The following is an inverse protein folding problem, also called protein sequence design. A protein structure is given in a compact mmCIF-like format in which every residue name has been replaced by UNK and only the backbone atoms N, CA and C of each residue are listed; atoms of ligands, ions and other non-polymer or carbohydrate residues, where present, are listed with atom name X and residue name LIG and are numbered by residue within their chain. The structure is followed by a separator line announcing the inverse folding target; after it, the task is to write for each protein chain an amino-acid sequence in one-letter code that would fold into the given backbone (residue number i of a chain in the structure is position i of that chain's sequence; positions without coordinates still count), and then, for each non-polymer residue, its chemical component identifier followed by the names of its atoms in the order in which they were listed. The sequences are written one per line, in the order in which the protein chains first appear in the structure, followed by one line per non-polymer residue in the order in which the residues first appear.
data_IF_926951807972
#
_entry.id   IF_926951807972
#
_cell.length_a   1.000
_cell.length_b   1.000
_cell.length_c   1.000
_cell.angle_alpha   90.00
_cell.angle_beta   90.00
_cell.angle_gamma   90.00
#
_symmetry.space_group_name_H-M   'P 1'
#
loop_
_entity.id
_entity.type
_entity.pdbx_description
1 polymer ?
#
# COMPACT_ATOMS: atom_id res chain seq x y z
N UNK A 1 9.29 -13.94 -1.73
CA UNK A 1 8.10 -12.66 -2.46
C UNK A 1 6.81 -13.46 -3.69
N UNK A 2 6.84 -14.69 -4.05
CA UNK A 2 5.69 -15.05 -4.64
C UNK A 2 4.83 -16.29 -3.64
N UNK A 3 4.99 -16.72 -2.58
CA UNK A 3 4.40 -17.09 -1.04
C UNK A 3 3.89 -15.55 -0.92
N UNK A 4 4.32 -14.65 -0.15
CA UNK A 4 3.76 -13.51 0.34
C UNK A 4 2.59 -12.70 -0.92
N UNK A 5 3.05 -12.49 -2.22
CA UNK A 5 2.13 -11.93 -2.92
C UNK A 5 0.63 -12.78 -3.13
N UNK A 6 0.88 -14.14 -2.75
CA UNK A 6 0.01 -15.12 -2.57
C UNK A 6 -1.36 -14.91 -1.23
N UNK A 7 -0.11 -14.67 -0.11
CA UNK A 7 -0.72 -14.67 1.04
C UNK A 7 -1.14 -12.96 1.34
N UNK A 8 -1.19 -11.81 0.42
CA UNK A 8 -2.12 -10.99 0.40
C UNK A 8 -3.88 -11.49 0.48
N UNK A 9 -3.97 -12.37 -0.42
CA UNK A 9 -5.49 -13.02 -0.13
C UNK A 9 -5.73 -13.91 -0.16
N UNK A 10 -5.38 -14.44 1.10
CA UNK A 10 -5.26 -15.42 2.26
C UNK A 10 -6.66 -14.79 3.28
N UNK A 11 -7.57 -15.81 3.40
CA UNK A 11 -8.71 -15.72 4.14
C UNK A 11 -8.40 -14.94 5.57
N UNK A 12 -7.50 -15.27 6.70
CA UNK A 12 -7.13 -14.60 7.67
C UNK A 12 -6.51 -13.07 7.43
N UNK A 13 -7.02 -12.43 7.97
CA UNK A 13 -6.32 -10.78 8.11
C UNK A 13 -5.21 -10.37 8.39
N UNK A 14 -4.68 -11.65 9.30
CA UNK A 14 -2.96 -11.35 9.88
C UNK A 14 -2.21 -11.95 9.08
N UNK A 15 -2.91 -13.04 7.68
CA UNK A 15 -2.00 -13.54 7.13
C UNK A 15 -1.61 -12.67 6.16
N UNK A 16 -2.69 -11.69 5.76
CA UNK A 16 -2.66 -10.19 4.63
C UNK A 16 -1.79 -9.56 5.05
N UNK A 17 -2.01 -8.93 6.65
CA UNK A 17 -0.81 -7.86 7.23
C UNK A 17 0.63 -8.25 7.16
N UNK A 18 0.80 -9.53 7.42
CA UNK A 18 2.01 -9.85 7.80
C UNK A 18 2.18 -9.73 6.27
N UNK A 19 2.16 -10.14 5.18
CA UNK A 19 2.39 -10.35 3.92
C UNK A 19 2.93 -9.09 3.37
N UNK A 20 1.94 -7.79 3.72
CA UNK A 20 2.44 -6.92 3.17
C UNK A 20 3.66 -6.17 4.09
N UNK A 21 3.72 -6.73 5.35
CA UNK A 21 5.14 -6.08 5.67
C UNK A 21 6.30 -5.90 5.44
N UNK A 22 6.43 -7.90 4.85
CA UNK A 22 7.54 -8.38 4.53
C UNK A 22 7.64 -7.90 3.36
N UNK A 23 6.52 -8.03 2.45
CA UNK A 23 6.77 -6.84 1.42
C UNK A 23 7.31 -5.73 1.42
N UNK A 24 6.97 -4.25 2.13
CA UNK A 24 7.37 -3.44 2.30
C UNK A 24 8.95 -3.71 3.04
N UNK A 25 9.42 -5.01 3.90
CA UNK A 25 10.77 -4.66 4.23
C UNK A 25 12.02 -5.17 3.29
N UNK A 26 11.00 -5.20 2.06
CA UNK A 26 12.20 -6.08 1.03
C UNK A 26 12.80 -4.11 -0.01
N UNK A 27 11.70 -3.40 0.61
CA UNK A 27 11.74 -1.75 -0.50
C UNK A 27 11.76 -2.34 -1.32
N UNK A 28 12.86 -1.33 -2.42
CA UNK A 28 12.63 -1.33 -3.95
C UNK A 28 12.54 -3.06 -4.91
N UNK A 29 13.01 -3.72 -4.07
CA UNK A 29 13.18 -4.81 -4.32
C UNK A 29 11.62 -5.75 -4.75
N UNK A 30 10.90 -5.55 -3.63
CA UNK A 30 9.41 -6.17 -4.01
C UNK A 30 8.55 -5.33 -5.48
N UNK A 31 9.26 -3.93 -6.31
CA UNK A 31 8.51 -3.82 -7.40
C UNK A 31 7.54 -5.25 -8.07
N UNK A 32 7.78 -6.24 -8.35
CA UNK A 32 6.86 -6.87 -8.87
C UNK A 32 5.97 -7.29 -7.64
N UNK A 33 5.73 -6.89 -6.97
CA UNK A 33 4.34 -7.58 -5.94
C UNK A 33 3.21 -5.97 -6.03
N UNK A 34 3.82 -4.84 -6.66
CA UNK A 34 3.15 -3.38 -6.47
C UNK A 34 1.36 -3.94 -6.98
N UNK A 35 1.38 -5.09 -8.07
CA UNK A 35 -0.36 -5.15 -8.77
C UNK A 35 -0.82 -5.64 -7.99
N UNK A 36 -0.45 -7.22 -6.91
CA UNK A 36 -0.93 -7.15 -6.01
C UNK A 36 -1.81 -6.73 -4.79
N UNK A 37 -0.41 -5.81 -4.45
CA UNK A 37 -0.53 -4.65 -3.18
C UNK A 37 -1.33 -3.92 -4.02
N UNK A 38 -1.70 -3.09 -4.94
CA UNK A 38 -2.88 -2.12 -5.56
C UNK A 38 -3.94 -3.08 -5.11
N UNK A 39 -4.30 -4.32 -5.24
CA UNK A 39 -5.50 -5.30 -5.55
C UNK A 39 -5.97 -4.95 -3.53
N UNK A 40 -4.51 -4.83 -3.09
CA UNK A 40 -4.90 -5.22 -1.12
C UNK A 40 -5.26 -3.66 -0.88
N UNK A 41 -5.04 -2.67 -1.81
CA UNK A 41 -5.85 -1.49 -1.19
C UNK A 41 -7.20 -1.13 -1.33
N UNK A 42 -8.16 -2.20 -1.91
CA UNK A 42 -9.13 -2.24 -1.96
C UNK A 42 -10.10 -3.47 -1.12
N UNK A 43 -9.34 -3.91 0.37
CA UNK A 43 -9.31 -5.18 1.44
C UNK A 43 -10.31 -4.17 2.24
N UNK A 44 -11.67 -5.07 2.33
CA UNK A 44 -12.68 -4.68 3.16
C UNK A 44 -12.40 -4.07 4.91
N UNK A 45 -10.98 -4.77 5.11
CA UNK A 45 -10.61 -4.66 6.45
C UNK A 45 -9.61 -3.74 6.63
N UNK A 46 -10.13 -2.50 7.01
CA UNK A 46 -8.78 -1.47 7.02
C UNK A 46 -7.87 -1.38 7.74
N UNK A 47 -7.52 -2.58 8.55
CA UNK A 47 -6.55 -2.88 9.24
C UNK A 47 -5.38 -3.48 8.40
N UNK A 48 -5.93 -4.04 7.34
CA UNK A 48 -5.27 -4.07 6.35
C UNK A 48 -4.89 -3.87 4.62
N UNK A 49 -5.64 -2.74 4.80
CA UNK A 49 -5.55 -1.23 3.89
C UNK A 49 -3.97 -0.32 4.33
N UNK A 50 -3.70 -0.09 5.83
CA UNK A 50 -2.70 0.71 6.15
C UNK A 50 -1.27 -0.27 6.19
N UNK A 51 -0.71 -1.23 6.24
CA UNK A 51 0.12 -1.88 5.88
C UNK A 51 0.52 -2.25 4.66
N UNK A 52 -0.28 -2.46 3.54
CA UNK A 52 -0.22 -2.50 1.95
C UNK A 52 0.15 -1.12 1.86
N UNK A 53 -0.49 0.29 1.91
CA UNK A 53 -0.20 1.80 2.05
C UNK A 53 1.29 1.46 2.35
N UNK A 54 1.73 1.47 3.77
CA UNK A 54 3.10 1.55 3.76
C UNK A 54 4.13 0.89 2.99
N UNK A 55 3.85 -0.86 2.60
CA UNK A 55 4.70 -1.34 1.43
C UNK A 55 4.81 -0.56 0.36
N UNK A 56 3.77 -0.16 -0.25
CA UNK A 56 3.71 0.57 -1.69
C UNK A 56 4.60 2.14 -1.31
N UNK A 57 4.68 2.26 -0.07
CA UNK A 57 5.47 3.69 -0.22
C UNK A 57 7.21 3.34 0.44
N UNK A 58 7.39 2.00 0.63
CA UNK A 58 8.69 1.50 1.33
C UNK A 58 9.63 1.13 -0.71
N UNK A 59 8.57 0.48 -1.59
CA UNK A 59 8.85 0.21 -2.41
C UNK A 59 9.50 1.62 -3.31
N UNK A 60 8.29 2.61 -3.13
CA UNK A 60 8.91 4.01 -3.71
C UNK A 60 8.50 4.14 -5.52
N UNK A 61 9.11 4.48 -5.57
CA UNK A 61 9.20 5.04 -7.37
C UNK A 61 8.62 3.78 -8.22
N UNK A 62 8.87 2.44 -8.53
CA UNK A 62 7.90 1.42 -8.67
C UNK A 62 7.00 1.35 -8.15
N UNK A 63 6.52 2.08 -7.07
CA UNK A 63 5.30 2.19 -6.95
C UNK A 63 3.92 2.79 -7.28
N UNK A 64 4.82 3.78 -8.80
CA UNK A 64 3.82 4.86 -8.94
C UNK A 64 2.84 4.51 -10.17
N UNK A 65 2.28 3.26 -10.53
CA UNK A 65 1.11 2.74 -10.83
C UNK A 65 0.01 2.75 -9.60
N UNK A 66 0.02 2.76 -8.41
CA UNK A 66 -0.48 2.97 -7.14
C UNK A 66 -1.06 3.79 -6.85
N UNK A 67 -0.75 5.41 -7.35
CA UNK A 67 -0.64 6.74 -6.54
C UNK A 67 -2.53 6.88 -6.99
N UNK A 68 -2.96 6.57 -8.28
CA UNK A 68 -4.24 7.04 -8.48
C UNK A 68 -5.53 6.16 -7.33
N UNK A 69 -4.79 5.25 -7.09
CA UNK A 69 -6.00 4.41 -5.71
C UNK A 69 -5.16 4.53 -4.53
N UNK A 70 -4.00 5.32 -4.15
CA UNK A 70 -4.11 5.77 -3.28
C UNK A 70 -4.66 7.37 -3.20
N UNK A 71 -4.90 8.18 -4.02
CA UNK A 71 -5.45 9.61 -4.08
C UNK A 71 -7.07 9.22 -3.63
N UNK A 72 -7.92 8.23 -4.46
CA UNK A 72 -9.24 7.81 -3.79
C UNK A 72 -9.71 7.12 -2.45
N UNK A 73 -8.30 6.76 -1.87
CA UNK A 73 -8.26 6.50 -0.61
C UNK A 73 -7.92 8.11 0.58
N UNK A 74 -7.02 8.21 0.41
CA UNK A 74 -7.36 9.85 0.51
C UNK A 74 -8.69 10.43 1.01
N UNK A 75 -9.59 10.32 -0.07
CA UNK A 75 -10.96 11.10 -0.80
C UNK A 75 -11.66 10.05 -0.04
N UNK A 76 -11.88 8.87 -0.07
CA UNK A 76 -12.88 8.34 0.65
C UNK A 76 -12.76 7.47 1.85
N UNK A 77 -11.61 7.66 2.60
CA UNK A 77 -11.42 6.90 3.91
C UNK A 77 -11.56 8.06 5.10
N UNK A 78 -12.84 8.14 6.05
CA UNK A 78 -13.66 9.20 7.32
C UNK A 78 -12.20 8.39 8.18
N UNK A 79 -11.23 7.76 7.93
CA UNK A 79 -10.40 7.32 9.50
C UNK A 79 -8.84 8.22 8.95
N UNK A 80 -8.65 9.48 9.32
CA UNK A 80 -7.48 10.67 8.68
C UNK A 80 -6.03 9.82 8.86
N UNK A 81 -6.38 8.28 9.50
CA UNK A 81 -4.63 7.70 10.11
C UNK A 81 -4.94 6.75 8.59
N UNK A 82 -5.47 6.61 8.04
CA UNK A 82 -5.54 5.80 6.81
C UNK A 82 -5.37 6.95 5.71
N UNK A 83 -5.83 7.71 6.15
CA UNK A 83 -5.86 8.76 4.71
C UNK A 83 -4.18 9.70 4.74
N UNK A 84 -3.49 9.74 6.18
CA UNK A 84 -2.24 10.28 6.50
C UNK A 84 -1.65 9.19 5.86
N UNK A 85 -1.28 7.84 5.93
CA UNK A 85 -0.75 6.44 5.60
C UNK A 85 -0.42 6.86 4.02
N UNK A 86 -1.33 7.43 3.21
CA UNK A 86 -1.72 7.22 1.82
C UNK A 86 -0.84 8.32 1.73
N UNK A 87 -1.44 9.72 1.91
CA UNK A 87 -0.78 10.47 1.70
C UNK A 87 0.91 10.61 2.24
N UNK A 88 1.57 9.94 3.27
CA UNK A 88 2.82 9.47 3.41
C UNK A 88 3.27 8.60 2.45
N UNK A 89 2.71 7.75 1.91
CA UNK A 89 2.99 6.40 0.56
C UNK A 89 3.39 7.64 -0.83
N UNK A 90 2.26 8.22 -1.19
CA UNK A 90 2.23 9.00 -2.33
C UNK A 90 3.47 10.06 -2.27
N UNK A 91 3.96 10.67 -1.40
CA UNK A 91 4.78 11.42 -1.40
C UNK A 91 6.36 10.55 -1.04
N UNK A 92 6.62 9.32 -1.16
CA UNK A 92 7.78 8.48 -1.04
C UNK A 92 7.99 7.92 -2.36
N UNK A 93 6.62 8.28 -2.74
CA UNK A 93 6.79 7.30 -4.10
C UNK A 93 7.14 8.37 -4.78
N UNK A 94 6.34 9.44 -5.28
CA UNK A 94 6.68 10.40 -5.92
C UNK A 94 6.54 12.08 -5.49
N UNK A 95 7.55 12.61 -4.69
CA UNK A 95 7.59 13.79 -4.00
C UNK A 95 6.80 14.67 -5.44
N UNK A 96 6.00 15.02 -4.68
CA UNK A 96 5.37 16.55 -6.05
C UNK A 96 3.87 15.97 -6.98
N UNK A 97 3.45 14.72 -6.37
CA UNK A 97 2.24 14.04 -6.47
C UNK A 97 1.06 14.14 -5.48
N UNK A 98 1.08 15.14 -4.96
CA UNK A 98 -0.02 15.54 -3.72
C UNK A 98 0.03 17.30 -4.28
N UNK A 99 -0.99 17.85 -3.95
CA UNK A 99 -0.33 19.27 -3.81
C UNK A 99 0.04 19.59 -2.27
N UNK A 100 0.60 21.16 -2.40
CA UNK A 100 1.34 21.26 -0.91
C UNK A 100 0.01 21.97 -0.06
N UNK A 101 0.61 21.08 1.43
CA UNK A 101 -0.58 21.51 2.24
C UNK A 101 -0.59 22.68 2.87
#
# INVERSE_FOLDING_TARGET
LSEWIADLKAPAPVSRNAAAYEIASMGPAAAAAVPALIAALDDEIPAVRFPVTVALGEIGPAAEAAIPRLKLMVEEDLNDEIAAGARRAIKRIRPGALPPE
#
